data_IF_275595756210
#
_entry.id   IF_275595756210
#
_cell.length_a   1.000
_cell.length_b   1.000
_cell.length_c   1.000
_cell.angle_alpha   90.00
_cell.angle_beta   90.00
_cell.angle_gamma   90.00
#
_symmetry.space_group_name_H-M   'P 1'
#
loop_
_entity.id
_entity.type
_entity.pdbx_description
1 polymer ?
#
# COMPACT_ATOMS: atom_id res chain seq x y z
N UNK A 1 5.68 -52.94 29.09
CA UNK A 1 5.57 -52.03 29.76
C UNK A 1 6.50 -50.75 30.10
N UNK A 2 7.81 -51.19 30.46
CA UNK A 2 8.93 -50.00 30.64
C UNK A 2 8.74 -49.40 29.20
N UNK A 3 8.71 -49.64 27.56
CA UNK A 3 8.44 -49.03 26.67
C UNK A 3 7.14 -48.50 26.38
N UNK A 4 6.22 -48.69 26.70
CA UNK A 4 4.61 -48.12 26.65
C UNK A 4 4.53 -47.20 27.47
N UNK A 5 5.15 -47.06 28.69
CA UNK A 5 5.31 -45.67 29.63
C UNK A 5 6.41 -44.65 29.07
N UNK A 6 7.58 -44.78 28.22
CA UNK A 6 7.99 -44.00 27.57
C UNK A 6 7.58 -43.35 26.72
N UNK A 7 6.52 -44.43 25.68
CA UNK A 7 5.76 -43.66 24.60
C UNK A 7 4.25 -42.56 25.29
N UNK A 8 3.79 -42.97 26.39
CA UNK A 8 3.08 -42.06 26.96
C UNK A 8 3.59 -40.62 27.29
N UNK A 9 4.73 -41.18 27.85
CA UNK A 9 5.62 -39.68 28.43
C UNK A 9 5.81 -38.62 27.24
N UNK A 10 6.64 -39.28 26.13
CA UNK A 10 6.77 -38.26 24.74
C UNK A 10 5.30 -37.43 24.23
N UNK A 11 4.34 -38.41 24.57
CA UNK A 11 3.26 -37.77 23.59
C UNK A 11 2.82 -36.78 24.46
N UNK A 12 2.48 -36.48 25.94
CA UNK A 12 2.12 -35.76 26.88
C UNK A 12 3.36 -34.24 26.80
N UNK A 13 4.58 -34.36 26.35
CA UNK A 13 5.50 -33.48 26.57
C UNK A 13 4.80 -32.71 25.16
N UNK A 14 4.43 -33.24 23.85
CA UNK A 14 4.01 -32.17 22.26
C UNK A 14 2.74 -31.29 23.00
N UNK A 15 1.76 -31.62 23.80
CA UNK A 15 0.98 -30.65 24.00
C UNK A 15 1.08 -29.41 25.07
N UNK A 16 2.85 -29.16 25.42
CA UNK A 16 3.20 -27.92 25.75
C UNK A 16 3.30 -27.27 24.68
N UNK A 17 3.61 -27.07 23.24
CA UNK A 17 3.75 -26.06 22.42
C UNK A 17 2.45 -25.27 22.07
N UNK A 18 1.63 -24.52 23.06
CA UNK A 18 0.71 -23.52 22.81
C UNK A 18 1.20 -22.96 22.68
N UNK A 19 1.59 -21.87 21.36
CA UNK A 19 2.40 -21.13 21.33
C UNK A 19 2.16 -19.75 22.49
N UNK A 20 3.02 -19.65 23.00
CA UNK A 20 3.95 -18.81 24.32
C UNK A 20 3.45 -17.65 24.19
N UNK A 21 2.30 -17.04 24.35
CA UNK A 21 2.28 -15.87 24.52
C UNK A 21 2.37 -14.48 25.67
N UNK A 22 3.33 -13.73 25.26
CA UNK A 22 4.45 -12.76 25.94
C UNK A 22 3.57 -10.97 25.88
N UNK A 23 3.74 -10.58 26.66
CA UNK A 23 3.46 -9.08 26.33
C UNK A 23 4.48 -8.14 25.73
N UNK A 24 3.70 -7.66 24.63
CA UNK A 24 5.28 -6.56 24.00
C UNK A 24 4.80 -5.51 24.21
N UNK A 25 5.78 -4.49 24.02
CA UNK A 25 5.20 -2.80 24.83
C UNK A 25 6.46 -1.86 23.27
N UNK A 26 6.04 -1.16 23.16
CA UNK A 26 7.04 -0.21 22.39
C UNK A 26 6.37 1.41 22.47
N UNK A 27 7.08 2.14 21.16
CA UNK A 27 6.98 3.42 21.55
C UNK A 27 6.83 3.86 19.78
N UNK A 28 5.67 4.25 19.04
CA UNK A 28 5.24 4.42 17.82
C UNK A 28 5.96 6.42 17.23
N UNK A 29 6.41 6.48 16.92
CA UNK A 29 6.81 7.76 16.36
C UNK A 29 6.56 7.98 14.65
N UNK A 30 6.38 9.06 14.60
CA UNK A 30 6.77 9.44 13.42
C UNK A 30 8.31 9.79 12.82
N UNK A 31 8.56 10.39 11.42
CA UNK A 31 9.62 10.75 11.09
C UNK A 31 10.30 11.92 11.48
N UNK A 32 9.85 12.78 12.05
CA UNK A 32 10.22 14.09 12.69
C UNK A 32 10.67 13.52 14.13
N UNK A 33 10.23 12.59 14.67
CA UNK A 33 10.43 11.93 15.82
C UNK A 33 9.70 12.18 16.99
N UNK A 34 8.22 12.85 16.46
CA UNK A 34 7.23 12.80 17.20
C UNK A 34 6.26 11.85 17.77
N UNK A 35 5.74 11.39 18.84
CA UNK A 35 4.70 10.27 19.42
C UNK A 35 3.25 10.52 18.11
N UNK A 36 2.87 9.13 18.07
CA UNK A 36 1.77 9.03 17.85
C UNK A 36 0.74 8.81 18.62
N UNK A 37 -0.17 9.11 18.69
CA UNK A 37 -1.22 8.76 19.91
C UNK A 37 -2.19 8.36 18.87
N UNK A 38 -3.08 7.54 19.26
CA UNK A 38 -3.86 7.15 19.14
C UNK A 38 -3.38 5.88 17.62
N UNK A 39 -2.47 5.78 17.32
CA UNK A 39 -2.20 4.59 16.37
C UNK A 39 -2.82 3.48 16.70
N UNK A 40 -2.98 2.31 15.93
CA UNK A 40 -3.72 1.05 16.39
C UNK A 40 -2.29 -0.03 15.92
N UNK A 41 -2.71 -0.73 17.01
CA UNK A 41 -1.72 -1.99 17.06
C UNK A 41 -2.53 -3.19 16.91
N UNK A 42 -2.43 -3.97 16.06
CA UNK A 42 -3.21 -5.29 15.77
C UNK A 42 -2.55 -6.17 15.06
N UNK A 43 -2.94 -7.48 16.11
CA UNK A 43 -2.28 -8.86 15.40
C UNK A 43 -2.90 -9.17 14.30
N UNK A 44 -1.95 -9.84 13.20
CA UNK A 44 -2.76 -9.98 12.05
C UNK A 44 -3.38 -10.79 12.11
N UNK A 45 -4.62 -11.04 11.44
CA UNK A 45 -5.49 -12.01 11.18
C UNK A 45 -6.62 -12.35 12.68
N UNK A 46 -6.09 -11.25 13.40
CA UNK A 46 -6.89 -11.30 14.86
C UNK A 46 -7.93 -10.09 15.43
N UNK A 47 -8.72 -10.22 16.11
CA UNK A 47 -9.19 -8.82 16.80
C UNK A 47 -8.09 -8.36 17.94
N UNK A 48 -7.32 -9.22 18.27
CA UNK A 48 -6.56 -8.81 19.23
C UNK A 48 -5.44 -7.32 18.97
N UNK A 49 -5.53 -6.20 19.48
CA UNK A 49 -5.62 -5.03 19.16
C UNK A 49 -5.54 -3.91 20.82
N UNK A 50 -4.45 -3.18 20.27
CA UNK A 50 -4.08 -1.73 21.09
C UNK A 50 -3.86 -0.61 20.67
N UNK A 51 -4.35 0.45 21.01
CA UNK A 51 -4.11 1.73 20.71
C UNK A 51 -2.87 2.23 21.40
N UNK A 52 -2.48 2.89 20.58
CA UNK A 52 -0.97 4.13 21.48
C UNK A 52 -2.10 5.12 22.57
N UNK A 53 -1.38 5.39 23.52
CA UNK A 53 -1.46 6.57 24.68
C UNK A 53 -0.87 7.73 24.27
N UNK A 54 -0.82 8.62 25.05
CA UNK A 54 -0.43 9.92 24.57
C UNK A 54 1.12 10.27 24.54
N UNK A 55 1.85 9.43 25.11
CA UNK A 55 3.15 9.06 24.77
C UNK A 55 3.54 8.47 23.72
N UNK A 56 2.66 7.77 22.65
CA UNK A 56 2.83 6.76 21.63
C UNK A 56 3.35 5.40 22.12
N UNK A 57 3.12 4.98 23.31
CA UNK A 57 3.43 3.90 23.72
C UNK A 57 2.48 3.08 23.86
N UNK A 58 2.74 1.26 23.55
CA UNK A 58 1.15 0.34 23.52
C UNK A 58 1.96 -1.21 24.03
N UNK A 59 0.91 -1.11 24.84
CA UNK A 59 1.67 -2.82 25.31
C UNK A 59 0.48 -3.92 24.85
N UNK A 60 0.72 -4.88 24.15
CA UNK A 60 -0.04 -5.67 23.44
C UNK A 60 0.34 -6.99 23.76
N UNK A 61 -0.08 -7.92 24.23
CA UNK A 61 0.04 -9.58 24.49
C UNK A 61 -0.34 -10.86 23.25
N UNK A 62 1.52 -11.08 22.64
CA UNK A 62 1.41 -11.52 21.05
C UNK A 62 2.34 -12.89 21.86
N UNK A 63 2.03 -13.83 20.79
CA UNK A 63 2.63 -14.94 20.61
C UNK A 63 4.02 -14.51 19.92
N UNK A 64 4.87 -15.33 20.52
CA UNK A 64 6.18 -15.07 19.73
C UNK A 64 5.89 -16.04 17.75
N UNK A 65 6.72 -15.14 16.99
CA UNK A 65 6.63 -15.54 15.92
C UNK A 65 5.46 -15.00 15.15
N UNK A 66 4.25 -14.59 15.76
CA UNK A 66 3.09 -13.50 15.47
C UNK A 66 4.02 -12.57 14.95
N UNK A 67 2.28 -12.06 13.86
CA UNK A 67 2.68 -11.00 13.27
C UNK A 67 1.66 -9.74 13.67
N UNK A 68 2.22 -8.38 14.19
CA UNK A 68 1.19 -7.15 14.40
C UNK A 68 1.90 -6.36 13.31
N UNK A 69 0.36 -5.12 13.40
CA UNK A 69 0.40 -4.13 11.92
C UNK A 69 -0.09 -3.00 12.72
N UNK A 70 0.92 -1.86 12.37
CA UNK A 70 0.95 -0.73 13.09
C UNK A 70 0.32 0.36 11.69
N UNK A 71 -0.87 0.74 12.38
CA UNK A 71 -1.58 1.83 11.00
C UNK A 71 -1.75 3.27 12.12
N UNK A 72 -1.57 4.23 11.32
CA UNK A 72 -2.62 5.49 11.44
C UNK A 72 -2.79 5.90 10.31
N UNK A 73 -4.06 6.81 11.15
CA UNK A 73 -4.47 7.58 9.24
C UNK A 73 -2.95 8.57 8.95
N UNK A 74 -3.15 8.43 7.42
CA UNK A 74 -2.35 9.59 6.62
C UNK A 74 -0.51 8.90 6.54
N UNK A 75 -0.80 7.65 7.48
CA UNK A 75 0.74 6.77 7.28
C UNK A 75 0.64 5.65 6.79
N UNK A 76 1.58 5.54 6.37
CA UNK A 76 1.89 3.91 5.36
C UNK A 76 1.61 2.68 6.78
N UNK A 77 0.98 1.76 6.81
CA UNK A 77 0.75 0.77 7.51
C UNK A 77 2.10 -0.09 7.52
N UNK A 78 2.52 -0.15 8.78
CA UNK A 78 3.58 -1.41 8.90
C UNK A 78 3.42 -2.39 9.84
N UNK A 79 3.68 -3.75 8.95
CA UNK A 79 3.85 -5.10 9.56
C UNK A 79 4.82 -5.82 9.99
N UNK A 80 5.21 -5.85 11.66
CA UNK A 80 6.29 -6.41 12.29
C UNK A 80 5.90 -7.97 12.98
N UNK A 81 7.08 -8.78 12.82
CA UNK A 81 7.03 -10.12 13.37
C UNK A 81 7.83 -9.96 14.70
N UNK A 82 6.83 -10.22 15.26
CA UNK A 82 7.44 -10.62 17.23
C UNK A 82 8.33 -11.59 17.13
N UNK A 83 9.81 -10.99 17.42
CA UNK A 83 10.92 -12.05 18.13
C UNK A 83 11.32 -12.07 19.26
N UNK A 84 12.08 -12.22 19.64
CA UNK A 84 12.77 -12.93 20.77
C UNK A 84 12.41 -11.44 21.91
N UNK A 85 12.81 -9.96 21.55
CA UNK A 85 12.96 -8.39 21.98
C UNK A 85 11.12 -8.89 22.30
N UNK A 86 11.29 -7.99 23.55
CA UNK A 86 9.93 -7.24 23.84
C UNK A 86 9.35 -6.28 23.85
N UNK A 87 10.59 -5.17 23.55
CA UNK A 87 10.52 -3.72 23.33
C UNK A 87 10.45 -3.15 21.95
N UNK A 88 9.76 -2.17 21.34
CA UNK A 88 9.97 -2.34 19.74
C UNK A 88 10.03 -0.75 19.84
N UNK A 89 10.63 0.18 19.14
CA UNK A 89 10.60 1.56 18.10
C UNK A 89 9.99 1.48 16.93
N UNK A 90 9.10 1.92 16.36
CA UNK A 90 7.98 1.76 15.63
C UNK A 90 8.09 3.45 15.11
N UNK A 91 8.68 3.22 13.76
CA UNK A 91 8.74 4.96 13.10
C UNK A 91 7.94 4.65 11.82
N UNK A 92 6.48 5.28 11.73
CA UNK A 92 5.57 5.23 10.47
C UNK A 92 5.82 6.02 9.62
N UNK A 93 5.92 5.94 8.21
CA UNK A 93 5.97 6.87 7.04
C UNK A 93 5.04 7.35 6.96
N UNK A 94 4.77 8.58 6.98
CA UNK A 94 3.76 9.58 5.96
C UNK A 94 3.58 8.70 4.97
N UNK A 95 1.71 8.66 4.50
CA UNK A 95 1.60 8.32 3.41
C UNK A 95 1.34 8.87 2.56
N UNK A 96 2.37 9.87 1.46
CA UNK A 96 2.18 11.02 0.72
C UNK A 96 1.47 10.16 -0.44
N UNK A 97 0.92 9.32 -0.32
CA UNK A 97 0.04 8.52 -2.02
C UNK A 97 -1.30 8.67 -1.25
N UNK A 98 -1.65 9.31 -0.45
CA UNK A 98 -3.88 9.72 0.04
C UNK A 98 -3.92 11.18 -0.95
N UNK A 99 -4.53 10.76 -2.28
CA UNK A 99 -5.59 11.81 -2.63
C UNK A 99 -5.39 11.41 -3.82
N UNK A 100 -6.46 10.17 -4.13
CA UNK A 100 -7.42 10.04 -5.33
C UNK A 100 -8.78 9.50 -4.41
N UNK A 101 -9.03 10.34 -3.98
CA UNK A 101 -10.92 10.63 -4.21
C UNK A 101 -11.41 9.24 -4.51
N UNK A 102 -11.85 8.14 -3.90
CA UNK A 102 -13.24 6.85 -4.22
C UNK A 102 -13.97 8.14 -4.40
N UNK A 103 -14.27 8.69 -5.42
CA UNK A 103 -16.08 9.31 -5.29
C UNK A 103 -17.25 8.18 -5.49
N UNK A 104 -17.56 7.43 -4.07
CA UNK A 104 -19.09 6.80 -4.34
C UNK A 104 -20.21 7.81 -4.31
N UNK A 105 -19.72 7.06 -6.23
CA UNK A 105 -21.10 7.96 -6.53
C UNK A 105 -21.93 6.74 -7.01
N UNK A 106 -23.38 6.32 -6.40
CA UNK A 106 -23.66 4.62 -6.43
C UNK A 106 -23.87 4.11 -7.55
N UNK A 107 -24.49 3.00 -7.50
CA UNK A 107 -25.26 1.90 -8.21
C UNK A 107 -24.96 1.70 -9.45
N UNK A 108 -24.16 0.57 -9.91
CA UNK A 108 -24.21 -0.22 -10.69
C UNK A 108 -23.18 -1.35 -11.74
N UNK A 109 -22.79 -2.63 -10.71
CA UNK A 109 -22.69 -3.42 -11.93
C UNK A 109 -20.98 -3.63 -11.98
N UNK A 110 -20.33 -4.67 -11.63
CA UNK A 110 -19.35 -5.64 -11.33
C UNK A 110 -18.75 -5.39 -13.05
N UNK A 111 -17.31 -5.32 -13.27
CA UNK A 111 -16.65 -6.46 -14.18
C UNK A 111 -15.09 -6.26 -13.80
N UNK A 112 -14.50 -7.55 -13.08
CA UNK A 112 -13.51 -7.77 -13.33
C UNK A 112 -13.36 -8.31 -14.97
N UNK A 113 -12.48 -8.43 -15.44
CA UNK A 113 -11.69 -9.04 -17.30
C UNK A 113 -10.40 -8.44 -16.73
N UNK A 114 -9.19 -9.63 -16.42
CA UNK A 114 -7.98 -9.61 -16.95
C UNK A 114 -8.30 -9.55 -18.28
N UNK A 115 -7.30 -9.13 -19.10
CA UNK A 115 -6.53 -9.43 -20.50
C UNK A 115 -5.42 -8.84 -20.72
N UNK A 116 -3.94 -9.33 -20.39
CA UNK A 116 -2.67 -9.46 -20.45
C UNK A 116 -2.57 -8.94 -22.30
N UNK A 117 -1.45 -8.33 -22.21
CA UNK A 117 -0.61 -7.95 -23.51
C UNK A 117 -0.67 -6.73 -23.54
N UNK A 118 0.34 -5.52 -23.64
CA UNK A 118 1.02 -5.76 -24.49
C UNK A 118 2.34 -4.82 -24.07
N UNK A 119 3.45 -5.02 -24.55
CA UNK A 119 5.29 -4.08 -24.82
C UNK A 119 5.23 -2.83 -23.88
N UNK A 120 6.43 -3.28 -22.97
CA UNK A 120 7.34 -2.08 -22.69
C UNK A 120 7.48 -1.17 -24.10
N UNK A 121 7.64 0.44 -24.09
CA UNK A 121 8.58 0.69 -24.63
C UNK A 121 8.53 2.61 -23.67
N UNK A 122 9.86 2.07 -23.63
CA UNK A 122 10.33 3.78 -22.85
C UNK A 122 10.72 4.83 -23.65
N UNK A 123 9.98 5.71 -23.69
CA UNK A 123 9.81 6.79 -25.04
C UNK A 123 11.16 7.72 -25.04
N UNK A 124 12.41 7.67 -25.46
CA UNK A 124 13.26 8.35 -25.53
C UNK A 124 12.73 10.44 -25.70
N UNK A 125 13.36 11.20 -25.17
CA UNK A 125 13.38 12.13 -24.92
C UNK A 125 13.75 13.03 -26.04
N UNK A 126 13.49 12.75 -27.66
CA UNK A 126 14.91 13.21 -28.45
C UNK A 126 13.94 13.42 -29.59
N UNK A 127 12.84 13.79 -29.47
CA UNK A 127 12.17 14.14 -30.83
C UNK A 127 11.11 14.82 -30.63
N UNK A 128 11.47 16.03 -29.72
CA UNK A 128 10.67 17.00 -29.84
C UNK A 128 11.62 18.36 -30.79
N UNK A 129 12.12 18.06 -32.26
CA UNK A 129 12.30 18.80 -33.54
C UNK A 129 11.63 18.54 -34.70
N UNK A 130 11.44 19.77 -34.84
CA UNK A 130 10.53 19.53 -36.31
C UNK A 130 8.99 19.22 -36.59
N UNK A 131 8.24 19.74 -36.18
CA UNK A 131 6.66 19.69 -36.71
C UNK A 131 6.54 21.48 -36.86
N UNK A 132 7.06 22.33 -37.01
CA UNK A 132 6.10 23.19 -37.65
C UNK A 132 5.19 23.04 -38.36
N UNK A 133 4.20 23.24 -38.11
CA UNK A 133 3.24 23.52 -39.44
C UNK A 133 1.80 24.80 -38.57
N UNK A 134 2.55 25.87 -39.45
CA UNK A 134 1.63 27.06 -39.63
C UNK A 134 0.32 26.89 -40.12
N UNK A 135 -0.40 26.11 -40.17
CA UNK A 135 -2.05 26.42 -40.70
C UNK A 135 -2.64 24.99 -40.17
N UNK A 136 -3.65 25.15 -39.38
CA UNK A 136 -4.92 24.48 -38.62
C UNK A 136 -6.03 24.56 -39.43
N UNK A 137 -6.04 24.93 -40.83
CA UNK A 137 -7.28 25.01 -41.55
C UNK A 137 -6.88 23.50 -43.16
N UNK A 138 -5.64 23.59 -42.82
CA UNK A 138 -5.59 21.59 -44.24
C UNK A 138 -5.34 21.11 -42.97
N UNK A 139 -5.72 20.57 -41.66
CA UNK A 139 -5.92 19.07 -41.24
C UNK A 139 -7.95 18.89 -41.50
N UNK A 140 -8.16 20.03 -41.57
CA UNK A 140 -9.67 19.46 -41.13
C UNK A 140 -10.49 19.41 -42.65
N UNK A 141 -9.21 19.67 -43.82
CA UNK A 141 -9.62 19.23 -45.20
C UNK A 141 -9.66 18.11 -45.47
N UNK A 142 -10.22 16.99 -45.21
CA UNK A 142 -10.56 16.02 -45.53
C UNK A 142 -11.01 14.67 -44.32
N UNK A 143 -11.12 15.30 -43.39
CA UNK A 143 -12.37 14.96 -42.14
C UNK A 143 -14.05 15.60 -42.73
N UNK A 144 -14.14 16.17 -43.22
CA UNK A 144 -15.34 17.04 -43.46
C UNK A 144 -15.91 17.20 -45.27
N UNK A 145 -17.15 16.44 -45.16
CA UNK A 145 -17.41 16.29 -46.75
C UNK A 145 -17.81 17.86 -47.21
N UNK A 146 -17.38 18.56 -47.95
CA UNK A 146 -18.33 19.73 -48.60
C UNK A 146 -17.17 20.90 -48.01
N UNK A 147 -16.07 20.82 -47.42
CA UNK A 147 -15.36 21.96 -47.15
C UNK A 147 -14.32 22.34 -47.74
N UNK A 148 -14.78 23.64 -48.49
CA UNK A 148 -13.61 24.27 -49.73
C UNK A 148 -12.84 25.11 -48.59
N UNK A 149 -11.45 25.28 -48.57
CA UNK A 149 -10.67 26.06 -48.12
C UNK A 149 -10.19 26.79 -49.04
N UNK A 150 -10.44 27.86 -49.17
CA UNK A 150 -9.85 28.84 -50.30
C UNK A 150 -8.49 29.63 -49.98
N UNK A 151 -7.19 29.29 -50.25
CA UNK A 151 -5.75 30.33 -49.86
C UNK A 151 -6.10 30.94 -50.38
N UNK A 152 -6.54 32.11 -49.71
CA UNK A 152 -6.59 33.86 -50.09
C UNK A 152 -5.06 34.27 -50.05
N UNK A 153 -3.74 34.01 -50.61
CA UNK A 153 -2.26 34.52 -50.51
C UNK A 153 -2.34 35.26 -51.31
N UNK A 154 -2.94 36.51 -50.82
CA UNK A 154 -2.32 38.25 -51.97
C UNK A 154 -0.57 37.72 -51.28
N UNK A 155 0.24 38.11 -52.43
CA UNK A 155 1.60 38.30 -51.87
C UNK A 155 2.44 38.26 -52.65
N UNK A 156 2.66 37.98 -54.05
CA UNK A 156 4.26 37.45 -54.54
C UNK A 156 5.21 38.88 -54.39
N UNK A 157 6.66 38.39 -54.12
CA UNK A 157 7.75 39.27 -53.46
C UNK A 157 7.59 39.47 -52.02
#
# INVERSE_FOLDING_TARGET
MKKTIFLILCILCSLGTMAQKKSITGVITDGAGESIIGASVVEVGTTNGTITNFDGEFSLTIATGAKFTVSYIGYKSQTITVGAENTYKIVLKEDTEVLDEVVITGYGGSQKRATLTTAISKLDNSVLKNAAFSNAGQSLQGSVTGLRVVNKTGQPG
#
